data_IF_376410282660
#
_entry.id   IF_376410282660
#
_cell.length_a   1.000
_cell.length_b   1.000
_cell.length_c   1.000
_cell.angle_alpha   90.00
_cell.angle_beta   90.00
_cell.angle_gamma   90.00
#
_symmetry.space_group_name_H-M   'P 1'
#
loop_
_entity.id
_entity.type
_entity.pdbx_description
1 polymer ?
#
# COMPACT_ATOMS: atom_id res chain seq x y z
N UNK A 1 -9.44 10.80 15.77
CA UNK A 1 -8.79 9.74 15.63
C UNK A 1 -8.62 9.55 14.48
N UNK A 2 -7.56 9.33 13.46
CA UNK A 2 -7.93 8.61 12.18
C UNK A 2 -6.80 7.73 11.74
N UNK A 3 -6.84 6.18 12.01
CA UNK A 3 -6.63 4.43 11.86
C UNK A 3 -6.74 4.27 11.52
N UNK A 4 -5.82 3.56 10.43
CA UNK A 4 -6.27 2.53 9.66
C UNK A 4 -5.35 1.47 10.12
N UNK A 5 -5.44 -0.20 10.43
CA UNK A 5 -4.55 -1.08 10.38
C UNK A 5 -4.79 -1.74 9.90
N UNK A 6 -4.40 -2.63 8.49
CA UNK A 6 -4.84 -3.38 7.67
C UNK A 6 -3.71 -4.46 7.33
N UNK A 7 -3.98 -5.79 6.95
CA UNK A 7 -2.90 -7.16 5.96
C UNK A 7 -3.56 -7.67 4.97
N UNK A 8 -3.14 -7.60 3.76
CA UNK A 8 -3.55 -7.83 2.66
C UNK A 8 -2.05 -8.28 1.92
N UNK A 9 -2.18 -8.67 1.11
CA UNK A 9 -1.40 -8.62 -0.37
C UNK A 9 -1.31 -7.21 -1.41
N UNK A 10 -0.19 -7.12 -1.88
CA UNK A 10 -0.22 -6.66 -3.23
C UNK A 10 -0.45 -7.28 -4.34
N UNK A 11 -1.40 -6.56 -4.61
CA UNK A 11 -2.80 -6.64 -6.53
C UNK A 11 -1.37 -7.33 -7.35
N UNK A 12 -0.33 -6.24 -7.73
CA UNK A 12 0.46 -5.66 -8.53
C UNK A 12 1.83 -5.25 -8.12
N UNK A 13 2.49 -5.23 -8.96
CA UNK A 13 3.87 -4.05 -8.19
C UNK A 13 3.42 -2.85 -8.05
N UNK A 14 4.12 -1.86 -7.12
CA UNK A 14 3.34 -1.00 -6.93
C UNK A 14 4.47 0.44 -7.90
N UNK A 15 3.34 1.29 -8.07
CA UNK A 15 3.85 2.07 -9.47
C UNK A 15 4.55 3.80 -8.05
N UNK A 16 5.54 3.47 -8.45
CA UNK A 16 6.55 4.53 -8.12
C UNK A 16 6.77 5.68 -8.83
N UNK A 17 6.77 7.18 -8.55
CA UNK A 17 7.07 8.32 -9.02
C UNK A 17 7.50 9.34 -7.92
N UNK A 18 8.46 10.01 -8.57
CA UNK A 18 8.90 11.18 -8.92
C UNK A 18 8.35 12.37 -8.93
N UNK A 19 8.51 13.36 -7.84
CA UNK A 19 7.71 14.81 -7.61
C UNK A 19 8.60 15.71 -7.46
N UNK A 20 8.57 16.91 -7.67
CA UNK A 20 9.63 18.04 -7.29
C UNK A 20 8.42 19.33 -6.53
N UNK A 21 9.24 18.74 -5.08
CA UNK A 21 8.22 19.88 -4.43
C UNK A 21 9.61 20.99 -3.67
N UNK A 22 9.42 22.29 -4.67
CA UNK A 22 10.46 23.37 -4.48
C UNK A 22 12.25 22.94 -4.97
N UNK A 23 12.41 23.29 -4.70
CA UNK A 23 14.23 22.40 -5.32
C UNK A 23 14.22 20.77 -4.76
N UNK A 24 13.45 20.44 -3.58
CA UNK A 24 13.58 19.18 -3.25
C UNK A 24 12.54 17.95 -4.66
N UNK A 25 13.14 16.66 -4.74
CA UNK A 25 12.87 15.94 -5.48
C UNK A 25 12.20 14.67 -4.32
N UNK A 26 11.24 14.21 -4.17
CA UNK A 26 10.15 13.35 -3.36
C UNK A 26 10.10 12.38 -4.32
N UNK A 27 9.36 11.49 -3.63
CA UNK A 27 8.82 10.40 -4.55
C UNK A 27 7.20 9.77 -3.61
N UNK A 28 6.86 9.46 -5.01
CA UNK A 28 5.17 8.83 -4.27
C UNK A 28 5.02 7.44 -4.13
N UNK A 29 4.47 6.82 -3.46
CA UNK A 29 4.33 5.35 -4.40
C UNK A 29 2.81 5.48 -4.00
N UNK A 30 2.43 4.15 -5.04
CA UNK A 30 1.00 3.76 -4.96
C UNK A 30 0.79 2.17 -5.62
N UNK A 31 -0.10 1.34 -4.31
CA UNK A 31 -0.06 -0.31 -4.90
C UNK A 31 -1.70 -0.23 -4.02
N UNK A 32 -2.00 -0.91 -4.69
CA UNK A 32 -3.70 -1.54 -3.90
C UNK A 32 -3.02 -3.19 -3.05
N UNK A 33 -3.84 -2.99 -2.03
CA UNK A 33 -3.91 -4.03 -1.42
C UNK A 33 -4.89 -5.16 -1.19
N UNK A 34 -5.16 -6.41 -1.21
CA UNK A 34 -5.96 -7.00 -1.40
C UNK A 34 -6.24 -7.38 -0.16
N UNK A 35 -7.00 -7.34 1.39
CA UNK A 35 -7.65 -7.27 2.33
C UNK A 35 -8.74 -8.78 2.27
N UNK A 36 -8.48 -9.72 2.93
CA UNK A 36 -9.45 -10.46 3.41
C UNK A 36 -10.64 -10.26 3.81
N UNK A 37 -11.74 -10.30 3.83
CA UNK A 37 -12.92 -10.66 4.24
C UNK A 37 -13.04 -11.68 5.23
N UNK A 38 -13.38 -11.60 6.79
CA UNK A 38 -13.40 -12.84 7.84
C UNK A 38 -14.81 -13.61 7.45
N UNK A 39 -14.64 -14.43 7.33
CA UNK A 39 -15.92 -15.38 7.11
C UNK A 39 -16.29 -15.33 5.31
N UNK A 40 -15.53 -14.97 4.86
CA UNK A 40 -15.84 -15.16 2.95
C UNK A 40 -14.79 -15.26 2.31
N UNK A 41 -14.69 -15.72 1.03
CA UNK A 41 -13.68 -15.72 0.38
C UNK A 41 -13.60 -14.47 -0.54
N UNK A 42 -14.64 -13.43 -0.21
CA UNK A 42 -14.11 -12.09 -1.31
C UNK A 42 -13.29 -11.36 -0.35
N UNK A 43 -12.30 -10.36 -0.58
CA UNK A 43 -11.77 -9.37 -0.42
C UNK A 43 -11.95 -7.64 -0.65
N UNK A 44 -11.47 -6.83 -0.34
CA UNK A 44 -11.46 -5.44 -0.27
C UNK A 44 -10.42 -5.18 -0.66
N UNK A 45 -10.11 -4.44 -1.70
CA UNK A 45 -9.01 -4.04 -2.54
C UNK A 45 -9.21 -2.48 -1.91
N UNK A 46 -8.06 -1.96 -1.63
CA UNK A 46 -7.39 -1.20 -1.03
C UNK A 46 -6.21 -0.07 -1.49
N UNK A 47 -6.78 1.49 -1.73
CA UNK A 47 -5.58 1.92 -2.55
C UNK A 47 -4.84 2.38 -1.55
N UNK A 48 -3.41 2.35 -1.55
CA UNK A 48 -2.65 2.81 -0.72
C UNK A 48 -1.51 3.44 -1.17
N UNK A 49 -0.94 5.04 -0.45
CA UNK A 49 -0.08 5.85 -1.09
C UNK A 49 0.80 6.04 0.09
N UNK A 50 1.96 6.00 -0.27
CA UNK A 50 3.11 6.27 0.46
C UNK A 50 4.09 7.83 0.22
N UNK A 51 4.24 8.42 0.78
CA UNK A 51 5.39 9.71 0.31
C UNK A 51 6.72 9.51 1.15
N UNK A 52 7.55 9.43 0.31
CA UNK A 52 8.72 10.61 0.72
C UNK A 52 10.04 8.96 1.04
N UNK A 53 10.36 8.67 2.35
CA UNK A 53 11.40 7.67 2.39
C UNK A 53 10.49 6.38 2.40
N UNK A 54 9.53 6.51 2.65
CA UNK A 54 8.10 5.31 2.81
C UNK A 54 7.94 4.87 1.08
N UNK A 55 7.95 5.77 0.48
CA UNK A 55 8.20 5.15 -0.74
C UNK A 55 9.20 4.37 -1.51
N UNK A 56 10.23 4.86 -0.89
CA UNK A 56 11.66 4.36 -1.71
C UNK A 56 12.14 2.79 -0.99
N UNK A 57 11.28 3.00 0.33
CA UNK A 57 11.34 1.43 0.76
C UNK A 57 10.39 0.43 0.33
N UNK A 58 9.17 0.78 -0.26
CA UNK A 58 8.16 0.17 -0.91
C UNK A 58 8.83 -0.19 -2.50
N UNK A 59 9.59 0.72 -2.89
CA UNK A 59 10.30 1.01 -4.47
C UNK A 59 11.06 -0.43 -4.18
N UNK A 60 11.78 -0.31 -3.28
CA UNK A 60 12.83 -1.08 -2.65
C UNK A 60 12.44 -2.99 -2.32
N UNK A 61 11.53 -3.10 -1.66
CA UNK A 61 10.86 -4.64 -1.01
C UNK A 61 9.71 -4.94 -1.48
N UNK A 62 8.84 -4.44 -1.90
CA UNK A 62 7.58 -4.65 -2.25
C UNK A 62 7.04 -4.97 -3.56
N UNK A 63 6.47 -6.07 -3.96
CA UNK A 63 5.98 -6.66 -5.30
C UNK A 63 4.93 -7.26 -5.21
N UNK A 64 4.42 -7.65 -6.33
CA UNK A 64 3.03 -8.61 -6.52
C UNK A 64 3.26 -9.31 -5.26
N UNK A 65 1.84 -10.08 -4.73
CA UNK A 65 1.75 -10.85 -3.96
C UNK A 65 2.26 -10.25 -2.90
N UNK A 66 3.03 -10.01 -2.18
CA UNK A 66 3.98 -10.32 -1.09
C UNK A 66 3.10 -9.13 0.16
N UNK A 67 2.67 -10.18 1.08
CA UNK A 67 1.95 -10.38 2.22
C UNK A 67 2.24 -8.65 3.29
N UNK A 68 1.70 -7.87 3.42
CA UNK A 68 2.29 -7.20 4.69
C UNK A 68 1.39 -6.38 5.35
N UNK A 69 1.79 -5.60 6.56
CA UNK A 69 0.58 -5.17 7.20
C UNK A 69 0.98 -3.56 7.00
N UNK A 70 -0.01 -2.51 7.39
CA UNK A 70 0.40 -1.50 7.65
C UNK A 70 -0.43 -0.65 8.21
N UNK A 71 0.04 0.38 8.76
CA UNK A 71 -0.81 1.30 9.47
C UNK A 71 -0.71 2.50 8.85
N UNK A 72 -1.86 3.18 8.81
CA UNK A 72 -1.74 5.04 8.11
C UNK A 72 -2.84 5.44 8.31
N UNK A 73 -3.56 6.17 7.92
CA UNK A 73 -5.29 6.81 7.83
C UNK A 73 -5.72 6.69 6.56
N UNK A 74 -6.91 7.53 6.64
CA UNK A 74 -7.76 7.59 5.38
C UNK A 74 -7.51 8.68 4.87
N UNK A 75 -7.74 8.97 3.68
CA UNK A 75 -7.63 10.27 2.88
C UNK A 75 -8.69 10.44 2.06
N UNK A 76 -9.78 11.21 2.02
CA UNK A 76 -10.70 11.33 0.76
C UNK A 76 -10.59 12.50 -0.18
N UNK A 77 -10.87 12.62 -1.41
CA UNK A 77 -10.63 13.49 -1.62
C UNK A 77 -11.58 13.18 -3.33
N UNK A 78 -11.68 14.18 -4.25
CA UNK A 78 -12.44 14.30 -5.42
C UNK A 78 -11.63 14.89 -6.64
N UNK A 79 -12.04 14.73 -7.96
CA UNK A 79 -11.49 14.93 -9.13
C UNK A 79 -12.51 15.31 -10.25
N UNK A 80 -12.38 16.01 -10.53
CA UNK A 80 -13.51 16.04 -12.40
C UNK A 80 -12.48 14.93 -13.65
N UNK A 81 -13.72 14.53 -13.88
CA UNK A 81 -13.04 14.34 -15.48
C UNK A 81 -13.55 15.15 -16.34
N UNK A 82 -13.15 14.60 -17.50
CA UNK A 82 -13.56 15.43 -19.14
C UNK A 82 -14.53 15.75 -18.98
N UNK A 83 -15.72 14.93 -18.73
CA UNK A 83 -17.50 15.55 -18.99
C UNK A 83 -18.00 16.12 -17.78
N UNK A 84 -16.87 16.32 -17.04
CA UNK A 84 -17.40 16.93 -15.49
C UNK A 84 -18.07 16.74 -14.51
N UNK A 85 -18.26 15.36 -14.81
CA UNK A 85 -18.45 14.39 -13.37
C UNK A 85 -17.52 14.19 -12.36
N UNK A 86 -17.89 14.54 -11.57
CA UNK A 86 -16.95 14.28 -9.90
C UNK A 86 -16.82 12.76 -10.08
N UNK A 87 -15.40 12.48 -9.46
CA UNK A 87 -15.33 11.41 -9.01
C UNK A 87 -14.68 11.19 -7.79
N UNK A 88 -14.88 10.66 -6.23
CA UNK A 88 -14.65 10.87 -5.21
C UNK A 88 -13.27 9.44 -5.21
N UNK A 89 -12.23 9.82 -4.34
CA UNK A 89 -11.18 8.77 -3.63
C UNK A 89 -11.53 8.43 -2.31
N UNK A 90 -11.22 7.41 -2.05
CA UNK A 90 -10.45 6.96 -0.91
C UNK A 90 -9.22 6.02 -0.83
N UNK A 91 -8.30 6.59 -0.27
CA UNK A 91 -7.14 6.20 -0.43
C UNK A 91 -6.71 5.98 1.13
N UNK A 92 -5.51 4.93 1.62
CA UNK A 92 -4.66 5.04 3.17
C UNK A 92 -3.58 5.79 2.82
N UNK A 93 -3.48 6.67 3.12
CA UNK A 93 -1.98 7.25 3.55
C UNK A 93 -1.47 6.68 4.20
N UNK A 94 -0.47 5.74 4.15
CA UNK A 94 0.41 4.39 4.63
C UNK A 94 1.67 5.33 5.85
N UNK A 95 1.68 5.07 7.02
CA UNK A 95 2.89 5.98 7.53
C UNK A 95 4.20 4.15 8.00
N UNK A 96 3.32 3.52 8.05
CA UNK A 96 4.20 2.24 8.66
C UNK A 96 3.80 0.80 7.78
N UNK A 97 5.31 0.30 7.80
CA UNK A 97 5.14 -1.41 6.66
C UNK A 97 5.74 -2.54 7.67
N UNK A 98 4.91 -3.30 7.60
CA UNK A 98 5.20 -4.57 8.49
C UNK A 98 5.32 -5.73 7.60
N UNK A 99 6.67 -6.62 7.84
CA UNK A 99 6.36 -7.57 6.33
C UNK A 99 5.80 -8.78 7.30
N UNK A 100 4.83 -9.43 6.93
CA UNK A 100 4.02 -10.54 7.45
C UNK A 100 4.29 -12.10 7.03
N UNK A 101 5.53 -12.54 5.80
CA UNK A 101 6.18 -13.15 5.09
C UNK A 101 7.31 -13.35 5.44
N UNK A 102 8.13 -13.86 6.08
CA UNK A 102 9.55 -13.99 5.79
C UNK A 102 10.32 -14.78 4.81
N UNK A 103 11.33 -14.30 4.29
CA UNK A 103 11.86 -15.17 3.30
C UNK A 103 12.17 -16.20 3.53
N UNK A 104 11.89 -17.48 2.33
CA UNK A 104 11.17 -18.12 2.12
C UNK A 104 12.54 -19.52 2.47
N UNK A 105 13.81 -19.03 2.19
CA UNK A 105 14.44 -20.45 3.34
C UNK A 105 14.64 -20.17 4.74
N UNK A 106 14.19 -18.87 4.89
CA UNK A 106 14.23 -18.78 6.39
C UNK A 106 12.89 -19.04 6.87
N UNK A 107 12.04 -19.17 6.52
CA UNK A 107 11.15 -19.95 6.39
C UNK A 107 11.20 -21.42 6.75
N UNK A 108 11.59 -22.11 6.12
CA UNK A 108 11.59 -23.30 5.85
C UNK A 108 12.52 -24.12 7.01
N UNK A 109 13.80 -23.45 6.90
CA UNK A 109 14.81 -23.73 8.26
C UNK A 109 14.31 -23.69 9.28
N UNK A 110 13.62 -22.41 10.42
CA UNK A 110 12.85 -22.21 11.15
C UNK A 110 11.49 -23.39 11.62
N UNK A 111 11.13 -23.76 10.90
CA UNK A 111 10.18 -24.50 11.01
C UNK A 111 10.21 -25.50 10.72
N UNK A 112 10.57 -26.28 10.76
CA UNK A 112 11.63 -27.70 10.49
C UNK A 112 12.07 -28.20 11.70
N UNK A 113 11.19 -29.11 12.11
CA UNK A 113 11.58 -29.55 13.48
C UNK A 113 10.91 -31.19 13.46
#
# INVERSE_FOLDING_TARGET
>A
MNKVILMGRLTADPEVKEFKKGKETSQVARYRLAVDRVGSDEADFINCVVFGAGAEFVEKFLTKGKKIAIVGRIQTGSYEDEDGDTHYTTDVIVNEHFFCEKKEDDSKKKYKK
#
